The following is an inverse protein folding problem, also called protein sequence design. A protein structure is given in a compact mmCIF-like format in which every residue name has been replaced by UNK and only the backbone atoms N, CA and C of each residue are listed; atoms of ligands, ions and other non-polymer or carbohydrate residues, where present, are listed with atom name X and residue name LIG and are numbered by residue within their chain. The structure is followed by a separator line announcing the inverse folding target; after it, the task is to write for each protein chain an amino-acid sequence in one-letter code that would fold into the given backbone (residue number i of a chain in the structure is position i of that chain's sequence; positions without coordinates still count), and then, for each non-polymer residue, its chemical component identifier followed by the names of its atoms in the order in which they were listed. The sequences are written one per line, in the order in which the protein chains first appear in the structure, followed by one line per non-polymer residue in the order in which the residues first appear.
data_IF_243927295549
#
_entry.id   IF_243927295549
#
_cell.length_a   1.000
_cell.length_b   1.000
_cell.length_c   1.000
_cell.angle_alpha   90.00
_cell.angle_beta   90.00
_cell.angle_gamma   90.00
#
_symmetry.space_group_name_H-M   'P 1'
#
loop_
_entity.id
_entity.type
_entity.pdbx_description
1 polymer ?
#
# COMPACT_ATOMS: atom_id res chain seq x y z
N UNK A 1 46.28 39.90 -0.07
CA UNK A 1 45.32 38.79 -0.25
C UNK A 1 43.92 38.61 -1.25
N UNK A 2 44.21 37.29 -2.10
CA UNK A 2 44.13 37.20 -3.11
C UNK A 2 42.44 37.49 -3.64
N UNK A 3 41.53 38.45 -3.90
CA UNK A 3 40.70 37.90 -3.88
C UNK A 3 39.63 36.74 -5.26
N UNK A 4 40.79 36.72 -5.75
CA UNK A 4 40.47 35.73 -7.08
C UNK A 4 40.81 34.12 -6.70
N UNK A 5 41.70 33.89 -5.37
CA UNK A 5 41.72 32.76 -4.57
C UNK A 5 40.61 32.47 -4.21
N UNK A 6 40.03 33.26 -3.20
CA UNK A 6 38.90 33.27 -2.48
C UNK A 6 37.32 32.81 -3.20
N UNK A 7 37.41 33.49 -4.52
CA UNK A 7 36.40 33.54 -4.99
C UNK A 7 36.40 32.01 -5.77
N UNK A 8 37.05 31.69 -6.48
CA UNK A 8 37.63 30.14 -7.23
C UNK A 8 37.25 29.34 -5.60
N UNK A 9 37.58 29.58 -4.61
CA UNK A 9 37.32 28.66 -3.12
C UNK A 9 36.51 28.36 -2.76
N UNK A 10 35.66 29.60 -3.01
CA UNK A 10 33.76 29.82 -2.68
C UNK A 10 32.83 29.18 -3.82
N UNK A 11 33.29 29.76 -5.41
CA UNK A 11 32.76 29.17 -6.44
C UNK A 11 32.79 27.56 -6.32
N UNK A 12 34.06 26.92 -5.58
CA UNK A 12 34.15 25.74 -6.19
C UNK A 12 33.68 24.31 -4.48
N UNK A 13 33.05 25.70 -3.72
CA UNK A 13 32.87 25.01 -2.63
C UNK A 13 31.37 25.03 -2.25
N UNK A 14 30.50 26.07 -3.24
CA UNK A 14 29.44 26.26 -3.76
C UNK A 14 29.52 25.02 -4.76
N UNK A 15 30.07 24.15 -4.44
CA UNK A 15 29.87 23.17 -5.60
C UNK A 15 28.43 22.66 -5.89
N UNK A 16 28.27 22.10 -6.81
CA UNK A 16 27.04 21.02 -7.62
C UNK A 16 26.59 20.13 -6.09
N UNK A 17 27.38 19.74 -5.37
CA UNK A 17 26.83 19.12 -4.22
C UNK A 17 25.80 20.10 -3.27
N UNK A 18 25.59 21.13 -3.38
CA UNK A 18 24.87 22.16 -2.34
C UNK A 18 24.00 22.38 -2.89
N UNK A 19 24.00 22.50 -4.49
CA UNK A 19 22.82 22.68 -5.18
C UNK A 19 21.73 21.09 -5.37
N UNK A 20 22.72 19.57 -5.33
CA UNK A 20 21.78 18.45 -5.19
C UNK A 20 21.47 18.51 -3.96
N UNK A 21 22.03 18.66 -2.50
CA UNK A 21 21.26 18.72 -1.25
C UNK A 21 20.31 19.49 -1.49
N UNK A 22 19.80 20.95 -1.53
CA UNK A 22 19.11 21.90 -1.67
C UNK A 22 17.92 20.74 -2.40
N UNK A 23 18.16 20.41 -3.31
CA UNK A 23 16.95 19.67 -4.28
C UNK A 23 16.72 18.50 -3.68
N UNK A 24 17.64 17.62 -2.72
CA UNK A 24 16.86 16.34 -2.15
C UNK A 24 16.19 17.12 -1.11
N UNK A 25 16.55 18.32 -0.46
CA UNK A 25 15.93 18.52 0.82
C UNK A 25 14.71 19.09 0.08
N UNK A 26 14.47 19.96 -0.72
CA UNK A 26 13.38 20.49 -1.57
C UNK A 26 12.13 18.98 -2.13
N UNK A 27 12.71 17.97 -2.73
CA UNK A 27 11.90 17.12 -2.68
C UNK A 27 11.25 16.26 -1.73
N UNK A 28 12.24 16.09 -0.52
CA UNK A 28 12.01 15.48 1.00
C UNK A 28 10.79 16.14 1.77
N UNK A 29 10.92 17.49 1.39
CA UNK A 29 9.80 18.45 2.11
C UNK A 29 9.00 18.16 1.02
N UNK A 30 8.94 18.45 -0.29
CA UNK A 30 7.24 17.91 -0.70
C UNK A 30 6.91 16.62 -0.85
N UNK A 31 7.69 15.68 -0.44
CA UNK A 31 7.06 14.13 0.03
C UNK A 31 6.50 14.39 1.12
N UNK A 32 7.03 14.36 2.26
CA UNK A 32 6.29 15.17 3.54
C UNK A 32 5.11 15.82 3.42
N UNK A 33 5.26 16.23 2.78
CA UNK A 33 4.09 17.59 3.07
C UNK A 33 3.17 17.31 2.33
N UNK A 34 3.17 16.37 1.11
CA UNK A 34 2.10 15.63 0.60
C UNK A 34 1.67 13.95 1.32
N UNK A 35 2.96 13.30 1.94
CA UNK A 35 1.95 12.64 3.03
C UNK A 35 1.60 13.24 4.15
N UNK A 36 1.68 14.64 5.11
CA UNK A 36 0.62 14.77 5.70
C UNK A 36 -0.61 15.22 5.36
N UNK A 37 -0.78 15.76 3.67
CA UNK A 37 -1.96 16.16 3.19
C UNK A 37 -3.02 14.87 3.12
N UNK A 38 -2.45 13.54 2.75
CA UNK A 38 -3.00 12.75 2.83
C UNK A 38 -3.24 11.45 3.73
N UNK A 39 -2.22 12.11 5.00
CA UNK A 39 -2.97 11.05 6.56
C UNK A 39 -4.47 12.37 6.96
N UNK A 40 -4.40 13.57 6.66
CA UNK A 40 -5.40 14.52 6.87
C UNK A 40 -6.58 14.28 6.59
N UNK A 41 -6.76 14.33 5.09
CA UNK A 41 -7.91 13.61 4.81
C UNK A 41 -8.54 12.15 4.97
N UNK A 42 -7.32 11.45 5.10
CA UNK A 42 -8.21 10.08 5.65
C UNK A 42 -8.44 10.20 7.33
N UNK A 43 -7.66 10.64 8.37
CA UNK A 43 -8.47 11.35 9.56
C UNK A 43 -9.69 11.73 9.40
N UNK A 44 -9.99 12.83 8.35
CA UNK A 44 -11.43 13.36 8.27
C UNK A 44 -12.07 12.28 7.90
N UNK A 45 -12.14 11.39 6.64
CA UNK A 45 -12.79 9.91 6.50
C UNK A 45 -13.19 9.36 7.54
N UNK A 46 -11.74 9.31 8.26
CA UNK A 46 -12.01 8.17 9.51
C UNK A 46 -13.07 8.12 10.80
N UNK A 47 -13.23 9.85 10.55
CA UNK A 47 -14.00 10.16 12.04
C UNK A 47 -15.70 10.16 10.88
N UNK A 48 -15.69 10.56 9.55
CA UNK A 48 -17.07 10.47 8.93
C UNK A 48 -17.73 8.60 9.01
N UNK A 49 -16.87 8.10 8.82
CA UNK A 49 -16.59 6.40 8.68
C UNK A 49 -17.02 6.02 10.05
N UNK A 50 -16.77 6.63 11.11
CA UNK A 50 -16.65 6.08 12.39
C UNK A 50 -18.60 6.61 12.87
N UNK A 51 -18.71 8.07 12.55
CA UNK A 51 -20.05 8.38 12.57
C UNK A 51 -20.69 7.41 11.85
N UNK A 52 -20.87 7.02 10.58
CA UNK A 52 -21.86 6.46 9.85
C UNK A 52 -21.50 5.05 10.37
N UNK A 53 -20.53 4.22 10.51
CA UNK A 53 -20.76 3.12 11.52
C UNK A 53 -21.44 2.89 13.01
N UNK A 54 -20.90 4.09 13.73
CA UNK A 54 -22.35 4.15 14.79
C UNK A 54 -23.41 4.42 14.51
N UNK A 55 -23.85 5.36 14.05
CA UNK A 55 -25.20 5.63 13.47
C UNK A 55 -25.96 3.90 12.79
N UNK A 56 -25.51 3.60 12.30
CA UNK A 56 -25.67 2.20 11.55
C UNK A 56 -25.71 1.08 12.66
N UNK A 57 -25.20 1.40 13.73
CA UNK A 57 -25.69 0.41 14.86
C UNK A 57 -26.64 0.52 16.00
N UNK A 58 -26.81 2.30 15.87
CA UNK A 58 -27.75 2.89 16.63
C UNK A 58 -29.19 2.63 16.14
N UNK A 59 -29.04 2.66 14.54
CA UNK A 59 -30.33 2.37 13.76
C UNK A 59 -31.47 1.04 13.77
N UNK A 60 -30.25 0.13 13.93
CA UNK A 60 -30.29 -1.37 14.03
C UNK A 60 -31.65 -1.91 14.57
N UNK A 61 -32.10 -2.44 13.97
CA UNK A 61 -33.76 -2.68 15.07
C UNK A 61 -32.89 -3.76 15.71
N UNK A 62 -33.89 -3.68 16.81
CA UNK A 62 -33.65 -4.93 18.07
C UNK A 62 -33.73 -6.38 17.87
N UNK A 63 -34.95 -6.52 16.70
CA UNK A 63 -35.18 -8.17 16.24
C UNK A 63 -34.38 -8.23 15.44
N UNK A 64 -33.07 -7.29 15.01
CA UNK A 64 -32.36 -7.95 13.52
C UNK A 64 -32.16 -9.21 13.51
N UNK A 65 -32.15 -10.48 12.76
CA UNK A 65 -31.51 -11.62 12.82
C UNK A 65 -30.19 -11.68 12.81
N UNK A 66 -29.55 -12.49 13.72
CA UNK A 66 -28.37 -12.61 14.12
C UNK A 66 -27.83 -12.95 12.85
N UNK A 67 -26.49 -12.70 12.54
CA UNK A 67 -25.75 -12.73 11.15
C UNK A 67 -25.75 -14.41 10.69
N UNK A 68 -26.32 -14.50 9.98
CA UNK A 68 -26.75 -16.31 9.53
C UNK A 68 -24.78 -16.91 9.38
N UNK A 69 -25.08 -18.04 9.98
CA UNK A 69 -24.19 -19.35 10.04
C UNK A 69 -23.26 -18.96 9.04
N UNK A 70 -21.99 -18.57 8.51
CA UNK A 70 -21.21 -18.58 7.63
C UNK A 70 -19.79 -18.50 8.38
N UNK A 71 -18.91 -18.71 7.10
CA UNK A 71 -17.38 -18.75 7.34
C UNK A 71 -17.13 -17.23 6.16
N UNK A 72 -16.10 -16.20 6.96
CA UNK A 72 -15.29 -15.54 6.58
C UNK A 72 -14.16 -16.05 6.29
N UNK A 73 -13.51 -15.50 5.27
CA UNK A 73 -12.16 -15.60 4.52
C UNK A 73 -11.72 -14.34 3.65
N UNK A 74 -10.36 -14.13 3.24
CA UNK A 74 -9.77 -13.37 2.62
C UNK A 74 -9.87 -13.76 1.58
N UNK A 75 -9.20 -12.86 -0.36
CA UNK A 75 -9.26 -13.79 -1.06
C UNK A 75 -8.46 -12.41 -1.37
N UNK A 76 -7.24 -13.40 -1.84
CA UNK A 76 -6.01 -12.53 -2.62
C UNK A 76 -5.96 -12.01 -4.18
N UNK A 77 -5.27 -10.65 -4.90
CA UNK A 77 -5.45 -11.38 -5.92
C UNK A 77 -6.80 -10.79 -6.82
N UNK A 78 -7.97 -11.06 -6.32
CA UNK A 78 -9.14 -10.63 -7.10
C UNK A 78 -10.25 -9.60 -6.29
N UNK A 79 -10.65 -8.95 -7.05
CA UNK A 79 -11.62 -8.08 -6.39
C UNK A 79 -13.29 -8.21 -6.16
N UNK A 80 -13.44 -9.51 -6.80
CA UNK A 80 -14.91 -9.91 -6.98
C UNK A 80 -15.27 -10.98 -6.00
N UNK A 81 -15.95 -11.43 -5.43
CA UNK A 81 -16.63 -12.74 -4.81
C UNK A 81 -16.71 -13.72 -5.79
N UNK A 82 -16.34 -14.77 -5.57
CA UNK A 82 -17.17 -16.63 -6.67
C UNK A 82 -18.77 -16.36 -6.25
N UNK A 83 -19.38 -16.90 -6.78
CA UNK A 83 -20.95 -16.86 -6.78
C UNK A 83 -21.38 -17.49 -5.22
N UNK A 84 -22.15 -17.23 -4.53
CA UNK A 84 -22.64 -17.71 -3.64
C UNK A 84 -22.08 -16.80 -2.65
N UNK A 85 -21.09 -16.26 -2.30
CA UNK A 85 -20.05 -15.43 -1.32
C UNK A 85 -20.69 -13.40 -1.48
N UNK A 86 -20.68 -13.31 -0.70
CA UNK A 86 -20.93 -11.79 -0.61
C UNK A 86 -19.97 -11.13 0.03
N UNK A 87 -19.10 -9.84 -1.03
CA UNK A 87 -18.06 -8.76 -0.58
C UNK A 87 -18.17 -8.04 0.81
N UNK A 88 -17.26 -8.09 1.56
CA UNK A 88 -17.98 -7.76 3.28
C UNK A 88 -16.70 -6.19 2.88
N UNK A 89 -15.59 -6.40 2.17
CA UNK A 89 -15.01 -5.03 2.41
C UNK A 89 -14.03 -5.67 1.31
N UNK A 90 -13.09 -4.66 0.68
CA UNK A 90 -12.08 -4.69 -0.03
C UNK A 90 -10.98 -3.61 0.35
N UNK A 91 -9.90 -4.26 0.37
CA UNK A 91 -8.45 -3.84 0.96
C UNK A 91 -7.44 -3.89 0.41
N UNK A 92 -6.66 -3.38 0.79
CA UNK A 92 -4.68 -3.81 0.53
C UNK A 92 -4.11 -5.03 1.08
N UNK A 93 -3.42 -5.83 1.04
CA UNK A 93 -2.34 -6.58 1.56
C UNK A 93 -1.51 -5.83 2.63
N UNK A 94 -1.33 -5.96 3.74
CA UNK A 94 -0.15 -5.74 4.85
C UNK A 94 -0.02 -6.66 5.72
N UNK A 95 1.37 -6.31 5.86
CA UNK A 95 1.70 -7.72 7.07
C UNK A 95 2.89 -7.09 7.72
N UNK A 96 3.64 -8.08 8.89
CA UNK A 96 4.72 -7.49 9.40
C UNK A 96 5.93 -7.48 8.36
N UNK A 97 7.04 -6.94 8.46
CA UNK A 97 8.41 -7.10 8.02
C UNK A 97 9.10 -8.95 7.91
N UNK A 98 9.58 -9.35 7.53
CA UNK A 98 10.06 -10.68 7.16
C UNK A 98 11.02 -10.96 8.29
N UNK A 99 11.68 -10.14 8.84
CA UNK A 99 12.45 -10.58 9.63
C UNK A 99 12.30 -9.76 11.36
N UNK A 100 10.57 -9.31 11.32
CA UNK A 100 10.06 -8.93 12.66
C UNK A 100 9.30 -10.02 13.33
N UNK A 101 9.83 -10.21 14.82
CA UNK A 101 9.51 -11.54 15.44
C UNK A 101 8.06 -10.75 16.39
N UNK A 102 7.03 -11.60 16.47
CA UNK A 102 5.99 -11.31 17.94
C UNK A 102 4.39 -10.35 16.62
N UNK A 103 4.65 -10.34 15.58
CA UNK A 103 3.72 -9.77 14.94
C UNK A 103 2.36 -10.81 14.99
N UNK A 104 1.44 -10.31 15.06
CA UNK A 104 0.17 -11.61 15.22
C UNK A 104 -0.60 -11.83 14.61
N UNK A 105 -0.24 -11.12 13.08
CA UNK A 105 -0.82 -12.35 11.90
C UNK A 105 0.16 -11.94 10.64
N UNK A 106 0.51 -13.20 9.98
CA UNK A 106 1.27 -13.07 8.97
C UNK A 106 0.82 -12.32 7.94
N UNK A 107 -0.61 -11.75 7.02
CA UNK A 107 -1.18 -11.00 6.16
C UNK A 107 -2.66 -10.68 6.92
N UNK A 108 -2.70 -9.42 6.74
CA UNK A 108 -3.85 -8.63 6.89
C UNK A 108 -4.59 -7.67 6.22
N UNK A 109 -5.73 -8.18 5.77
CA UNK A 109 -6.71 -7.26 4.24
C UNK A 109 -7.33 -5.75 5.09
N UNK A 110 -6.11 -4.97 5.03
CA UNK A 110 -6.64 -3.10 4.93
C UNK A 110 -6.96 -2.63 4.33
N UNK A 111 -8.48 -2.11 5.08
CA UNK A 111 -9.27 -1.40 4.40
C UNK A 111 -8.61 -0.08 4.09
N UNK A 112 -9.24 -0.32 2.62
CA UNK A 112 -8.85 1.06 1.62
C UNK A 112 -9.39 3.05 2.57
N UNK A 113 -10.33 2.64 3.04
CA UNK A 113 -10.71 3.82 3.94
C UNK A 113 -11.27 3.32 5.93
N UNK A 114 -10.18 3.98 6.04
CA UNK A 114 -9.79 2.66 7.52
C UNK A 114 -10.77 3.53 8.68
N UNK A 115 -11.00 3.11 9.89
CA UNK A 115 -11.88 3.80 10.70
C UNK A 115 -11.16 3.74 11.75
N UNK A 116 -10.15 4.84 12.57
CA UNK A 116 -8.98 4.88 13.35
C UNK A 116 -9.55 5.36 15.25
N UNK A 117 -9.45 3.74 15.83
CA UNK A 117 -9.62 3.95 17.15
C UNK A 117 -9.05 4.95 17.96
N UNK A 118 -8.79 4.25 19.23
CA UNK A 118 -7.68 5.16 19.98
C UNK A 118 -6.12 5.82 19.49
N UNK A 119 -5.69 6.66 18.78
CA UNK A 119 -4.36 6.45 18.62
C UNK A 119 -3.67 7.61 19.27
N UNK A 120 -2.02 7.50 19.45
CA UNK A 120 -1.37 8.35 19.59
C UNK A 120 -0.82 9.30 18.36
N UNK A 121 -0.06 10.53 18.03
CA UNK A 121 0.87 10.71 17.32
C UNK A 121 1.97 10.26 17.08
N UNK A 122 3.02 9.62 18.18
CA UNK A 122 3.63 8.57 18.54
C UNK A 122 4.10 7.38 17.89
N UNK A 123 5.66 7.44 17.09
CA UNK A 123 5.68 6.24 16.55
C UNK A 123 5.33 5.28 17.63
N UNK A 124 4.93 4.49 17.77
CA UNK A 124 4.49 3.24 18.24
C UNK A 124 5.96 1.87 18.64
N UNK A 125 6.03 1.65 19.21
CA UNK A 125 7.78 0.83 18.94
C UNK A 125 7.54 -0.65 18.72
N UNK A 126 6.12 -0.97 17.99
CA UNK A 126 6.09 -2.47 17.75
C UNK A 126 4.57 -2.52 17.27
N UNK A 127 4.79 -3.89 16.52
CA UNK A 127 3.56 -4.10 15.25
C UNK A 127 3.05 -3.05 14.27
N UNK A 128 4.59 -3.04 13.77
CA UNK A 128 4.47 -2.11 12.42
C UNK A 128 4.05 -3.02 11.34
N UNK A 129 2.81 -2.73 10.58
CA UNK A 129 2.20 -3.08 9.42
C UNK A 129 3.15 -2.43 8.14
N UNK A 130 3.45 -3.43 6.99
CA UNK A 130 3.76 -2.79 6.04
C UNK A 130 3.08 -3.60 4.45
N UNK A 131 3.54 -2.68 3.93
CA UNK A 131 2.48 -3.02 2.40
C UNK A 131 2.71 -4.68 1.89
N UNK A 132 2.33 -5.67 1.26
CA UNK A 132 2.80 -6.35 1.22
C UNK A 132 2.83 -6.50 -0.55
N UNK A 133 3.89 -7.15 -0.65
CA UNK A 133 4.30 -6.99 -2.37
C UNK A 133 4.86 -9.03 -2.59
N UNK A 134 4.47 -9.24 -3.96
CA UNK A 134 4.86 -9.92 -4.30
C UNK A 134 6.93 -10.33 -4.42
N UNK A 135 7.47 -10.86 -4.23
CA UNK A 135 8.55 -11.27 -4.39
C UNK A 135 8.86 -12.11 -5.24
N UNK A 136 9.43 -10.81 -6.34
CA UNK A 136 9.69 -12.34 -7.87
C UNK A 136 11.29 -12.44 -8.06
N UNK A 137 11.67 -13.43 -8.28
CA UNK A 137 13.08 -13.48 -8.54
C UNK A 137 13.64 -13.33 -10.22
N UNK A 138 13.83 -12.68 -10.36
CA UNK A 138 14.51 -12.55 -11.66
C UNK A 138 14.44 -13.48 -12.89
N UNK A 139 14.65 -14.09 -12.45
CA UNK A 139 15.01 -15.74 -13.43
C UNK A 139 12.80 -16.32 -13.21
N UNK A 140 11.95 -15.97 -12.66
CA UNK A 140 11.25 -16.43 -12.71
C UNK A 140 10.27 -15.55 -13.24
N UNK A 141 10.78 -14.43 -13.64
CA UNK A 141 10.04 -13.32 -14.35
C UNK A 141 10.15 -13.62 -16.00
N UNK A 142 11.68 -14.24 -15.79
CA UNK A 142 11.83 -14.39 -17.94
C UNK A 142 11.16 -16.03 -18.20
N UNK A 143 11.13 -16.83 -17.33
CA UNK A 143 10.40 -18.20 -16.80
C UNK A 143 8.82 -18.04 -17.06
N UNK A 144 8.23 -16.98 -16.31
CA UNK A 144 6.85 -16.88 -16.77
C UNK A 144 6.44 -15.93 -17.92
N UNK A 145 7.24 -15.27 -18.37
CA UNK A 145 7.48 -14.18 -19.78
C UNK A 145 7.66 -15.43 -20.86
N UNK A 146 8.87 -16.48 -20.89
CA UNK A 146 8.75 -17.45 -21.57
C UNK A 146 7.63 -18.41 -22.18
N UNK A 147 7.27 -18.45 -21.16
CA UNK A 147 5.89 -19.51 -20.95
C UNK A 147 4.32 -19.06 -20.96
N UNK A 148 4.40 -17.53 -20.71
CA UNK A 148 3.37 -16.77 -21.77
C UNK A 148 3.42 -16.92 -23.01
N UNK A 149 4.70 -16.12 -24.02
CA UNK A 149 4.79 -16.35 -24.99
C UNK A 149 4.56 -17.57 -25.73
N UNK A 150 5.63 -18.57 -25.14
CA UNK A 150 4.91 -20.26 -25.83
C UNK A 150 3.90 -20.42 -25.85
N UNK A 151 2.97 -20.56 -24.72
CA UNK A 151 1.58 -20.64 -24.75
C UNK A 151 1.04 -19.68 -25.86
N UNK A 152 0.89 -18.70 -25.77
CA UNK A 152 0.39 -17.57 -26.87
C UNK A 152 1.12 -18.04 -27.86
N UNK A 153 1.87 -18.19 -28.36
CA UNK A 153 2.20 -18.86 -30.07
C UNK A 153 2.26 -19.97 -29.89
N UNK A 154 1.95 -21.11 -29.31
CA UNK A 154 1.34 -22.66 -29.46
C UNK A 154 -0.53 -22.34 -29.53
N UNK A 155 -0.65 -21.67 -28.92
CA UNK A 155 -2.69 -20.78 -29.17
C UNK A 155 -2.54 -19.99 -30.60
N UNK A 156 -1.95 -19.08 -31.40
CA UNK A 156 -2.13 -18.74 -32.19
C UNK A 156 -1.35 -19.71 -33.60
N UNK A 157 -0.19 -20.14 -33.32
CA UNK A 157 -0.24 -21.60 -34.51
C UNK A 157 -1.43 -22.53 -34.79
N UNK A 158 -1.90 -23.05 -33.48
CA UNK A 158 -3.10 -24.31 -33.23
C UNK A 158 -3.86 -23.26 -34.07
N UNK A 159 -4.45 -22.13 -34.07
CA UNK A 159 -5.55 -21.45 -34.53
C UNK A 159 -4.99 -20.95 -36.27
N UNK A 160 -3.70 -20.85 -36.79
CA UNK A 160 -3.19 -20.65 -37.63
C UNK A 160 -2.98 -22.12 -38.64
N UNK A 161 -3.09 -23.53 -38.14
CA UNK A 161 -3.21 -24.30 -38.41
C UNK A 161 -4.67 -25.12 -38.73
N UNK A 162 -5.57 -24.56 -38.21
CA UNK A 162 -7.17 -24.91 -38.22
C UNK A 162 -7.81 -24.45 -39.00
N UNK A 163 -7.30 -23.43 -39.96
CA UNK A 163 -7.75 -22.98 -41.42
C UNK A 163 -7.12 -23.10 -42.41
#
# INVERSE_FOLDING_TARGET
MDFAQLSRNISQRYSISSLIAFGVLLVLTIVILHQDSRIGKMEEKSKTNRFISKKSLDDKPDDTPKPGLGSLYTRWGRTTCPPYSNLVYDGVAGGQWYDHTGGGSNLLCLPNDPIWANYTTEVEKGGYIYGSEYQLEFTQLINSFLLLTLNQFMSTTFRALSV
#
